data_IF_366946918583
#
_entry.id   IF_366946918583
#
_cell.length_a   1.000
_cell.length_b   1.000
_cell.length_c   1.000
_cell.angle_alpha   90.00
_cell.angle_beta   90.00
_cell.angle_gamma   90.00
#
_symmetry.space_group_name_H-M   'P 1'
#
loop_
_entity.id
_entity.type
_entity.pdbx_description
1 polymer ?
#
# COMPACT_ATOMS: atom_id res chain seq x y z
N UNK A 1 24.79 5.95 14.34
CA UNK A 1 23.96 5.63 14.49
C UNK A 1 22.28 6.29 14.78
N UNK A 2 22.95 6.90 15.85
CA UNK A 2 21.69 7.61 16.50
C UNK A 2 21.00 8.80 15.51
N UNK A 3 22.06 9.58 14.95
CA UNK A 3 21.63 10.69 13.89
C UNK A 3 20.91 10.38 12.71
N UNK A 4 20.87 8.98 12.16
CA UNK A 4 20.22 8.37 11.08
C UNK A 4 19.14 7.61 10.98
N UNK A 5 18.80 7.46 12.78
CA UNK A 5 17.64 7.10 13.07
C UNK A 5 16.73 8.17 13.69
N UNK A 6 17.38 9.33 13.80
CA UNK A 6 16.88 10.73 14.28
C UNK A 6 16.01 11.10 12.65
N UNK A 7 16.77 10.54 11.36
CA UNK A 7 16.60 11.57 10.19
C UNK A 7 15.14 10.39 9.70
N UNK A 8 15.34 9.55 10.29
CA UNK A 8 14.48 8.35 9.80
C UNK A 8 13.37 8.48 10.14
N UNK A 9 13.15 9.21 11.69
CA UNK A 9 11.95 9.65 12.75
C UNK A 9 11.16 10.61 12.10
N UNK A 10 12.00 11.66 11.63
CA UNK A 10 11.76 12.75 11.22
C UNK A 10 11.19 12.78 9.62
N UNK A 11 11.61 12.29 8.74
CA UNK A 11 11.39 11.38 7.26
C UNK A 11 9.75 10.65 7.53
N UNK A 12 9.48 9.62 9.01
CA UNK A 12 8.55 9.01 9.04
C UNK A 12 7.59 10.27 9.48
N UNK A 13 7.61 11.28 9.93
CA UNK A 13 7.10 11.95 10.45
C UNK A 13 6.08 13.34 9.35
N UNK A 14 7.23 13.30 8.45
CA UNK A 14 6.78 14.46 7.18
C UNK A 14 5.85 13.44 6.29
N UNK A 15 6.49 12.08 5.97
CA UNK A 15 5.64 10.69 5.35
C UNK A 15 4.25 10.95 5.96
N UNK A 16 3.81 10.95 7.53
CA UNK A 16 2.39 10.65 7.72
C UNK A 16 1.79 12.17 7.66
N UNK A 17 2.98 13.23 7.28
CA UNK A 17 1.47 14.35 7.31
C UNK A 17 1.52 14.91 5.53
N UNK A 18 1.99 13.60 4.61
CA UNK A 18 1.53 13.81 3.30
C UNK A 18 -0.12 13.45 2.80
N UNK A 19 -0.82 14.10 2.19
CA UNK A 19 -2.27 14.11 1.88
C UNK A 19 -2.49 12.27 1.38
N UNK A 20 -1.66 11.71 0.68
CA UNK A 20 -1.52 10.43 0.85
C UNK A 20 -2.11 9.10 2.06
N UNK A 21 -0.71 9.84 3.13
CA UNK A 21 -1.06 8.83 4.11
C UNK A 21 -2.03 9.80 4.53
N UNK A 22 -2.77 10.39 5.00
CA UNK A 22 -3.81 10.72 6.07
C UNK A 22 -4.93 10.37 4.83
N UNK A 23 -5.36 10.86 3.66
CA UNK A 23 -7.05 10.31 2.80
C UNK A 23 -6.61 8.14 3.04
N UNK A 24 -5.70 7.87 3.09
CA UNK A 24 -5.62 6.02 3.25
C UNK A 24 -5.48 6.32 4.90
N UNK A 25 -5.69 6.82 5.60
CA UNK A 25 -5.87 6.38 7.34
C UNK A 25 -6.96 6.92 7.50
N UNK A 26 -7.57 7.78 6.45
CA UNK A 26 -9.14 8.68 7.16
C UNK A 26 -10.01 7.24 6.11
N UNK A 27 -9.49 6.77 5.11
CA UNK A 27 -10.70 5.81 4.31
C UNK A 27 -10.76 4.62 5.16
N UNK A 28 -9.07 4.11 5.79
CA UNK A 28 -9.23 2.72 6.42
C UNK A 28 -10.22 3.16 7.90
N UNK A 29 -10.27 4.65 8.62
CA UNK A 29 -11.18 4.72 9.72
C UNK A 29 -12.34 4.54 9.42
N UNK A 30 -13.02 4.61 8.06
CA UNK A 30 -14.06 4.96 7.31
C UNK A 30 -14.67 3.36 7.11
N UNK A 31 -13.46 2.40 6.65
CA UNK A 31 -13.94 1.02 6.44
C UNK A 31 -14.03 0.43 7.50
N UNK A 32 -13.24 0.66 8.64
CA UNK A 32 -13.34 0.00 9.87
C UNK A 32 -14.69 -0.16 10.86
N UNK A 33 -15.54 0.93 10.10
CA UNK A 33 -16.67 1.06 10.65
C UNK A 33 -17.61 -0.17 10.37
N UNK A 34 -17.35 -0.87 9.00
CA UNK A 34 -18.02 -1.42 8.42
C UNK A 34 -17.01 -3.28 8.65
N UNK A 35 -17.49 -4.04 9.79
CA UNK A 35 -16.78 -4.91 9.88
C UNK A 35 -16.84 -5.95 9.05
N UNK A 36 -17.80 -6.28 8.41
CA UNK A 36 -18.21 -6.89 7.38
C UNK A 36 -16.89 -6.89 6.07
N UNK A 37 -17.05 -5.71 5.69
CA UNK A 37 -16.68 -5.15 4.49
C UNK A 37 -14.55 -5.15 5.00
N UNK A 38 -14.50 -4.80 6.46
CA UNK A 38 -13.12 -4.49 6.92
C UNK A 38 -12.47 -6.06 6.83
N UNK A 39 -13.00 -6.86 7.01
CA UNK A 39 -12.35 -8.88 6.91
C UNK A 39 -12.19 -8.86 5.61
N UNK A 40 -12.94 -8.27 4.59
CA UNK A 40 -12.89 -9.15 2.54
C UNK A 40 -11.70 -8.18 2.77
N UNK A 41 -12.05 -7.00 3.10
CA UNK A 41 -10.28 -6.60 2.07
C UNK A 41 -9.29 -6.68 3.23
N UNK A 42 -9.08 -7.37 4.58
CA UNK A 42 -7.99 -7.55 5.19
C UNK A 42 -7.70 -9.14 4.31
N UNK A 43 -8.59 -9.69 4.28
CA UNK A 43 -8.11 -10.97 3.36
C UNK A 43 -7.51 -10.70 2.20
N UNK A 44 -8.28 -9.77 1.60
CA UNK A 44 -7.58 -9.19 0.38
C UNK A 44 -5.97 -8.45 0.11
N UNK A 45 -5.71 -7.71 1.53
CA UNK A 45 -4.55 -6.98 1.54
C UNK A 45 -3.41 -8.63 2.04
N UNK A 46 -3.96 -9.68 2.41
CA UNK A 46 -3.06 -10.86 2.94
C UNK A 46 -2.85 -11.57 1.54
N UNK A 47 -3.65 -11.77 0.94
CA UNK A 47 -4.38 -12.50 -0.42
C UNK A 47 -2.58 -11.70 -1.54
N UNK A 48 -2.79 -10.42 -1.47
CA UNK A 48 -2.24 -9.44 -2.40
C UNK A 48 -0.64 -9.34 -1.43
N UNK A 49 -0.56 -9.61 -0.38
CA UNK A 49 0.91 -9.64 0.20
C UNK A 49 1.49 -10.93 -0.42
N UNK A 50 1.21 -12.28 -0.19
CA UNK A 50 1.54 -13.53 0.05
C UNK A 50 1.65 -13.48 -1.63
N UNK A 51 0.75 -12.41 -2.46
CA UNK A 51 0.98 -12.91 -3.97
C UNK A 51 2.70 -12.00 -4.55
N UNK A 52 2.70 -10.67 -3.64
CA UNK A 52 3.91 -10.48 -3.94
C UNK A 52 5.50 -10.89 -3.16
N UNK A 53 5.14 -11.16 -2.36
CA UNK A 53 5.92 -12.16 -1.41
C UNK A 53 6.49 -13.41 -2.21
N UNK A 54 5.55 -14.14 -2.91
CA UNK A 54 5.80 -15.57 -3.62
C UNK A 54 5.79 -15.24 -4.80
N UNK A 55 5.94 -14.39 -5.53
CA UNK A 55 5.83 -14.40 -6.86
C UNK A 55 7.12 -13.58 -7.32
N UNK A 56 7.47 -14.09 -8.55
CA UNK A 56 8.64 -12.60 -8.55
C UNK A 56 8.65 -12.96 -10.37
N UNK A 57 8.92 -12.29 -11.26
CA UNK A 57 9.51 -11.74 -12.51
C UNK A 57 7.58 -12.21 -13.08
N UNK A 58 7.83 -12.03 -14.66
CA UNK A 58 6.98 -11.77 -15.31
C UNK A 58 5.31 -12.47 -15.26
N UNK A 59 5.06 -13.69 -14.13
CA UNK A 59 4.19 -14.48 -13.71
C UNK A 59 3.10 -13.63 -12.29
N UNK A 60 3.94 -12.19 -11.97
CA UNK A 60 3.77 -11.33 -11.20
C UNK A 60 2.68 -10.75 -11.73
N UNK A 61 2.59 -10.39 -12.82
CA UNK A 61 1.83 -9.75 -13.92
C UNK A 61 0.09 -10.26 -14.26
N UNK A 62 0.32 -11.76 -14.99
CA UNK A 62 -0.67 -12.53 -15.06
C UNK A 62 -1.35 -12.57 -13.89
N UNK A 63 -0.58 -13.01 -13.02
CA UNK A 63 -1.52 -13.32 -11.25
C UNK A 63 -2.30 -11.59 -10.51
N UNK A 64 -1.63 -10.84 -10.61
CA UNK A 64 -2.27 -9.57 -10.19
C UNK A 64 -3.00 -9.31 -11.18
N UNK A 65 -3.20 -9.45 -12.56
CA UNK A 65 -4.41 -8.84 -13.45
C UNK A 65 -5.26 -9.96 -12.98
N UNK A 66 -5.12 -10.88 -12.85
CA UNK A 66 -6.37 -12.35 -12.35
C UNK A 66 -6.96 -11.68 -11.07
N UNK A 67 -5.62 -11.11 -9.95
CA UNK A 67 -6.30 -10.91 -8.67
C UNK A 67 -7.09 -9.41 -8.59
N UNK A 68 -6.99 -8.50 -9.65
CA UNK A 68 -7.55 -7.39 -9.45
C UNK A 68 -9.03 -7.60 -10.45
N UNK A 69 -8.95 -8.75 -11.22
CA UNK A 69 -10.41 -9.19 -11.96
C UNK A 69 -11.27 -10.00 -10.51
N UNK A 70 -10.69 -10.88 -9.83
CA UNK A 70 -11.22 -12.34 -8.80
C UNK A 70 -12.12 -10.78 -7.74
N UNK A 71 -11.17 -9.94 -7.66
CA UNK A 71 -11.90 -8.78 -6.36
C UNK A 71 -12.72 -7.51 -7.04
N UNK A 72 -12.66 -7.57 -7.99
CA UNK A 72 -13.63 -6.41 -8.74
C UNK A 72 -14.82 -6.26 -7.61
N UNK A 73 -15.36 -7.43 -7.26
CA UNK A 73 -16.41 -7.74 -6.36
C UNK A 73 -16.37 -6.66 -5.18
N UNK A 74 -14.84 -6.18 -4.99
CA UNK A 74 -14.73 -5.57 -3.90
C UNK A 74 -14.59 -4.31 -4.21
N UNK A 75 -14.51 -3.53 -5.68
CA UNK A 75 -14.42 -2.03 -5.85
C UNK A 75 -15.69 -1.64 -6.40
N UNK A 76 -16.62 -2.87 -6.29
CA UNK A 76 -18.13 -2.19 -6.67
C UNK A 76 -18.85 -1.49 -4.79
N UNK A 77 -18.25 -1.37 -4.00
CA UNK A 77 -18.42 -1.39 -2.45
C UNK A 77 -17.86 0.19 -2.47
N UNK A 78 -18.14 1.57 -3.12
CA UNK A 78 -17.84 2.82 -2.72
C UNK A 78 -16.42 3.04 -1.74
N UNK A 79 -17.07 2.48 -0.24
CA UNK A 79 -15.52 2.21 0.72
C UNK A 79 -14.47 1.58 0.67
N UNK A 80 -14.89 0.39 -0.11
CA UNK A 80 -13.66 -0.66 -0.30
C UNK A 80 -12.78 0.02 -0.98
N UNK A 81 -13.63 0.52 -2.05
CA UNK A 81 -12.53 1.30 -3.51
C UNK A 81 -11.75 2.51 -3.35
N UNK A 82 -12.57 3.45 -2.49
CA UNK A 82 -11.86 4.51 -1.97
C UNK A 82 -10.39 4.11 -0.98
N UNK A 83 -10.78 3.45 -0.22
CA UNK A 83 -9.54 2.78 0.41
C UNK A 83 -8.30 2.41 -0.36
N UNK A 84 -8.82 1.62 -1.26
CA UNK A 84 -7.79 0.80 -2.30
C UNK A 84 -7.56 1.43 -3.23
N UNK A 85 -7.73 2.77 -3.68
CA UNK A 85 -7.13 3.88 -4.16
C UNK A 85 -6.54 4.82 -3.38
N UNK A 86 -6.70 4.59 -2.26
CA UNK A 86 -5.99 5.59 -1.30
C UNK A 86 -4.72 4.61 -1.16
N UNK A 87 -4.71 3.00 -0.64
CA UNK A 87 -3.70 2.52 -0.54
C UNK A 87 -3.01 2.29 -1.53
N UNK A 88 -2.98 2.35 -2.60
CA UNK A 88 -2.24 2.20 -4.14
C UNK A 88 -1.66 3.59 -4.13
N UNK A 89 -1.69 5.07 -4.31
CA UNK A 89 -1.96 6.16 -4.05
C UNK A 89 -0.43 6.26 -2.80
N UNK A 90 -0.52 5.47 -1.35
CA UNK A 90 0.50 5.40 -0.60
C UNK A 90 1.83 4.45 -0.68
N UNK A 91 1.38 3.47 -1.21
CA UNK A 91 2.09 2.55 -2.26
C UNK A 91 2.94 3.08 -2.77
N UNK A 92 2.34 3.57 -4.11
CA UNK A 92 3.08 4.75 -5.05
C UNK A 92 4.71 5.74 -4.69
N UNK A 93 3.88 6.33 -3.55
CA UNK A 93 4.35 7.37 -2.65
C UNK A 93 5.99 6.45 -2.37
N UNK A 94 5.83 5.10 -1.71
CA UNK A 94 6.54 4.25 -0.79
C UNK A 94 7.63 3.93 -2.19
N UNK A 95 7.35 3.64 -2.97
CA UNK A 95 7.61 3.21 -4.37
C UNK A 95 8.63 4.19 -4.86
N UNK A 96 8.35 5.16 -5.11
CA UNK A 96 9.24 6.45 -5.18
C UNK A 96 10.27 6.48 -4.68
N UNK A 97 10.16 6.80 -3.26
CA UNK A 97 11.02 7.19 -2.23
C UNK A 97 11.88 6.15 -1.99
N UNK A 98 11.51 4.75 -2.08
CA UNK A 98 12.32 3.59 -2.21
C UNK A 98 13.58 3.26 -3.51
N UNK A 99 12.79 3.56 -4.34
CA UNK A 99 13.57 3.79 -5.83
C UNK A 99 14.59 5.08 -5.51
N UNK A 100 14.32 6.18 -5.19
CA UNK A 100 15.25 7.56 -5.02
C UNK A 100 16.27 7.07 -4.11
N UNK A 101 15.92 6.45 -2.92
CA UNK A 101 16.94 5.87 -2.11
C UNK A 101 17.71 4.90 -2.54
N UNK A 102 17.18 3.93 -3.66
CA UNK A 102 18.41 2.80 -3.82
C UNK A 102 19.02 3.37 -5.07
N UNK A 103 18.59 4.15 -5.68
CA UNK A 103 19.34 4.72 -7.03
C UNK A 103 20.21 6.07 -6.77
N UNK A 104 20.15 6.36 -5.66
CA UNK A 104 21.30 7.12 -4.99
C UNK A 104 22.47 6.53 -4.09
N UNK A 105 22.32 5.53 -3.74
CA UNK A 105 23.57 4.57 -3.03
C UNK A 105 24.16 3.66 -4.34
N UNK A 106 25.28 4.51 -4.97
CA UNK A 106 26.39 3.29 -5.26
C UNK A 106 26.62 2.04 -5.03
N UNK A 107 25.90 0.79 -5.51
CA UNK A 107 26.50 -0.27 -4.36
C UNK A 107 27.44 -0.84 -5.76
N UNK A 108 29.00 -0.43 -5.70
CA UNK A 108 30.07 -0.59 -5.73
C UNK A 108 31.37 -0.88 -4.92
#
# INVERSE_FOLDING_TARGET
>A
MESFDKLTEIYIEDLKKTPAYKTYRDKLKALKKDDEMWEKVKEYRNKRFDLQKNTSGDELYDKADWFEREHAYIYENKQAREFLEAEVALCKLMQDICFRLTSSIEFE
#
